data_IF_182793572438
#
_entry.id   IF_182793572438
#
_cell.length_a   1.000
_cell.length_b   1.000
_cell.length_c   1.000
_cell.angle_alpha   90.00
_cell.angle_beta   90.00
_cell.angle_gamma   90.00
#
_symmetry.space_group_name_H-M   'P 1'
#
loop_
_entity.id
_entity.type
_entity.pdbx_description
1 polymer ?
2 non-polymer ?
3 non-polymer ?
4 water ?
#
# COMPACT_ATOMS: atom_id res chain seq x y z
N UNK A 10 -12.58 -5.88 -23.37
CA UNK A 10 -13.08 -7.01 -22.60
C UNK A 10 -13.91 -6.52 -21.40
N UNK A 11 -15.13 -6.17 -21.77
CA UNK A 11 -16.20 -5.71 -20.90
C UNK A 11 -17.21 -6.83 -20.70
N UNK A 12 -17.51 -7.10 -19.45
CA UNK A 12 -18.41 -8.23 -19.10
C UNK A 12 -19.83 -7.70 -19.20
N UNK A 13 -20.70 -8.49 -19.77
CA UNK A 13 -22.12 -8.12 -19.94
C UNK A 13 -22.69 -7.60 -18.63
N UNK A 14 -23.51 -6.59 -18.72
CA UNK A 14 -24.14 -5.93 -17.57
C UNK A 14 -25.16 -6.86 -16.91
N UNK A 15 -24.96 -7.07 -15.62
CA UNK A 15 -25.92 -7.91 -14.84
C UNK A 15 -27.27 -7.17 -14.96
N UNK A 16 -28.34 -7.93 -14.75
CA UNK A 16 -29.68 -7.36 -14.78
C UNK A 16 -29.88 -6.26 -13.76
N UNK A 17 -29.31 -6.32 -12.56
CA UNK A 17 -29.64 -5.31 -11.54
C UNK A 17 -29.01 -3.98 -11.67
N UNK A 18 -28.16 -3.78 -12.72
CA UNK A 18 -27.39 -2.50 -12.80
C UNK A 18 -27.98 -1.52 -13.74
N UNK A 19 -28.38 -0.37 -13.21
CA UNK A 19 -28.93 0.71 -14.10
C UNK A 19 -27.78 1.19 -14.98
N UNK A 20 -28.01 1.13 -16.28
CA UNK A 20 -27.06 1.54 -17.30
C UNK A 20 -26.44 2.90 -17.06
N UNK A 21 -27.11 3.75 -16.31
CA UNK A 21 -26.73 5.11 -16.01
C UNK A 21 -25.64 5.16 -14.94
N UNK A 22 -25.50 4.00 -14.30
CA UNK A 22 -24.46 3.79 -13.30
C UNK A 22 -23.23 3.17 -13.94
N UNK A 23 -23.23 2.83 -15.19
CA UNK A 23 -22.01 2.26 -15.80
C UNK A 23 -20.93 3.31 -16.05
N UNK A 24 -19.71 2.93 -15.75
CA UNK A 24 -18.49 3.77 -15.94
C UNK A 24 -17.32 2.76 -15.98
N UNK A 25 -16.88 2.44 -17.18
CA UNK A 25 -15.90 1.38 -17.38
C UNK A 25 -14.47 1.82 -17.04
N UNK A 26 -14.09 1.78 -15.83
CA UNK A 26 -12.78 1.98 -15.28
C UNK A 26 -12.10 0.60 -15.15
N UNK A 27 -10.88 0.50 -15.61
CA UNK A 27 -9.94 -0.57 -15.49
C UNK A 27 -8.92 -0.20 -14.40
N UNK A 28 -9.09 -0.71 -13.20
CA UNK A 28 -8.26 -0.50 -12.05
C UNK A 28 -6.79 -0.90 -12.37
N UNK A 29 -6.57 -1.78 -13.30
CA UNK A 29 -5.30 -2.25 -13.74
C UNK A 29 -4.69 -1.44 -14.88
N UNK A 30 -5.53 -0.71 -15.56
CA UNK A 30 -5.02 0.14 -16.69
C UNK A 30 -5.96 1.30 -16.94
N UNK A 31 -5.95 2.21 -15.97
CA UNK A 31 -6.78 3.41 -16.07
C UNK A 31 -6.35 4.17 -17.32
N UNK A 32 -7.32 4.98 -17.78
CA UNK A 32 -7.20 5.75 -18.93
C UNK A 32 -6.08 6.70 -19.05
N UNK A 33 -5.88 7.65 -18.15
CA UNK A 33 -4.72 8.59 -18.56
C UNK A 33 -3.60 8.47 -17.56
N UNK A 34 -3.05 7.26 -17.56
CA UNK A 34 -1.97 6.85 -16.62
C UNK A 34 -0.79 7.77 -16.83
N UNK A 35 -0.56 8.07 -18.10
CA UNK A 35 0.45 9.06 -18.50
C UNK A 35 0.58 10.26 -17.59
N UNK A 36 -0.50 10.85 -17.11
CA UNK A 36 -0.48 12.05 -16.27
C UNK A 36 -0.23 11.82 -14.78
N UNK A 37 -0.11 10.54 -14.44
CA UNK A 37 0.00 10.07 -13.06
C UNK A 37 -1.11 9.09 -12.72
N UNK A 38 -0.85 8.25 -11.74
CA UNK A 38 -1.78 7.26 -11.21
C UNK A 38 -2.87 7.89 -10.33
N UNK A 39 -2.59 8.75 -9.40
CA UNK A 39 -3.55 9.42 -8.57
C UNK A 39 -4.48 10.23 -9.49
N UNK A 40 -3.90 10.85 -10.49
CA UNK A 40 -4.62 11.62 -11.49
C UNK A 40 -5.54 10.78 -12.34
N UNK A 41 -5.18 9.59 -12.71
CA UNK A 41 -5.91 8.66 -13.52
C UNK A 41 -7.15 8.17 -12.82
N UNK A 42 -7.00 7.89 -11.55
CA UNK A 42 -8.09 7.49 -10.66
C UNK A 42 -9.05 8.63 -10.33
N UNK A 43 -8.59 9.79 -10.05
CA UNK A 43 -9.43 10.97 -9.78
C UNK A 43 -10.40 11.27 -10.91
N UNK A 44 -10.32 10.65 -12.07
CA UNK A 44 -11.32 10.83 -13.10
C UNK A 44 -12.70 10.44 -12.53
N UNK A 45 -12.69 9.44 -11.66
CA UNK A 45 -13.82 8.89 -11.02
C UNK A 45 -14.54 9.95 -10.17
N UNK A 46 -13.81 11.02 -9.86
CA UNK A 46 -14.49 12.05 -9.00
C UNK A 46 -14.88 13.30 -9.79
N UNK A 47 -14.86 13.15 -11.11
CA UNK A 47 -15.35 14.31 -11.93
C UNK A 47 -16.88 14.41 -11.75
N UNK A 48 -17.43 15.59 -12.03
CA UNK A 48 -18.86 15.89 -11.96
C UNK A 48 -19.78 14.95 -12.74
N UNK A 49 -19.37 14.46 -13.89
CA UNK A 49 -20.12 13.52 -14.68
C UNK A 49 -20.24 12.14 -14.02
N UNK A 50 -19.48 11.86 -12.97
CA UNK A 50 -19.49 10.45 -12.43
C UNK A 50 -20.37 10.40 -11.21
N UNK A 51 -21.31 9.48 -11.23
CA UNK A 51 -22.15 9.21 -10.04
C UNK A 51 -21.20 8.69 -8.93
N UNK A 52 -21.58 8.83 -7.68
CA UNK A 52 -20.86 8.45 -6.48
C UNK A 52 -20.59 6.94 -6.39
N UNK A 53 -21.55 6.20 -6.87
CA UNK A 53 -21.41 4.73 -6.95
C UNK A 53 -21.57 4.28 -8.37
N UNK A 54 -20.56 3.77 -9.00
CA UNK A 54 -20.54 3.34 -10.38
C UNK A 54 -20.35 1.86 -10.55
N UNK A 55 -20.58 1.34 -11.77
CA UNK A 55 -20.44 -0.05 -12.09
C UNK A 55 -19.45 -0.09 -13.25
N UNK A 56 -18.46 -1.03 -13.13
CA UNK A 56 -17.53 -1.07 -14.29
C UNK A 56 -17.67 -2.42 -14.88
N UNK A 57 -17.49 -2.53 -16.17
CA UNK A 57 -17.60 -3.91 -16.76
C UNK A 57 -16.27 -4.56 -16.96
N UNK A 58 -15.23 -3.91 -16.47
CA UNK A 58 -13.84 -4.44 -16.62
C UNK A 58 -13.64 -5.40 -15.45
N UNK A 59 -12.67 -6.28 -15.61
CA UNK A 59 -12.21 -7.17 -14.55
C UNK A 59 -13.36 -7.95 -13.95
N UNK A 60 -14.31 -8.29 -14.80
CA UNK A 60 -15.46 -9.07 -14.59
C UNK A 60 -16.75 -8.44 -14.10
N UNK A 61 -16.75 -7.16 -13.82
CA UNK A 61 -17.85 -6.37 -13.41
C UNK A 61 -17.82 -6.21 -11.92
N UNK A 62 -17.85 -4.98 -11.47
CA UNK A 62 -17.82 -4.76 -9.98
C UNK A 62 -18.23 -3.30 -9.81
N UNK A 63 -18.55 -2.90 -8.64
CA UNK A 63 -18.91 -1.53 -8.27
C UNK A 63 -17.62 -0.82 -7.83
N UNK A 64 -17.63 0.49 -7.71
CA UNK A 64 -16.64 1.35 -7.22
C UNK A 64 -17.30 2.49 -6.42
N UNK A 65 -16.97 2.71 -5.21
CA UNK A 65 -17.44 3.90 -4.45
C UNK A 65 -16.38 4.97 -4.79
N UNK A 66 -16.77 6.14 -5.16
CA UNK A 66 -15.91 7.22 -5.59
C UNK A 66 -15.74 8.32 -4.55
N UNK A 67 -16.36 8.25 -3.41
CA UNK A 67 -16.28 9.32 -2.41
C UNK A 67 -15.94 8.83 -1.03
N UNK A 68 -15.23 9.76 -0.37
CA UNK A 68 -14.71 9.55 0.95
C UNK A 68 -15.76 8.95 1.86
N UNK A 69 -16.92 9.58 1.70
CA UNK A 69 -18.07 9.30 2.64
C UNK A 69 -18.54 7.88 2.46
N UNK A 70 -18.68 7.42 1.24
CA UNK A 70 -19.12 6.07 0.95
C UNK A 70 -18.05 5.10 1.36
N UNK A 71 -16.78 5.40 1.06
CA UNK A 71 -15.68 4.43 1.37
C UNK A 71 -15.61 4.15 2.86
N UNK A 72 -15.66 5.19 3.66
CA UNK A 72 -15.62 5.10 5.09
C UNK A 72 -16.74 4.27 5.60
N UNK A 73 -17.96 4.52 5.03
CA UNK A 73 -19.17 3.84 5.46
C UNK A 73 -19.11 2.34 5.22
N UNK A 74 -18.78 2.02 3.99
CA UNK A 74 -18.64 0.67 3.51
C UNK A 74 -17.57 -0.06 4.34
N UNK A 75 -16.51 0.60 4.75
CA UNK A 75 -15.43 0.06 5.53
C UNK A 75 -15.77 -0.27 6.96
N UNK A 76 -16.63 0.58 7.53
CA UNK A 76 -17.16 0.43 8.86
C UNK A 76 -18.14 -0.72 8.93
N UNK A 77 -18.88 -1.01 7.91
CA UNK A 77 -19.96 -1.93 7.75
C UNK A 77 -19.73 -3.34 7.42
N UNK A 78 -18.86 -4.06 8.05
CA UNK A 78 -18.52 -5.45 7.76
C UNK A 78 -19.66 -6.42 7.59
N UNK A 79 -20.76 -6.23 8.29
CA UNK A 79 -21.96 -7.05 8.05
C UNK A 79 -22.35 -7.08 6.60
N UNK A 80 -22.46 -5.89 5.98
CA UNK A 80 -22.83 -5.87 4.56
C UNK A 80 -21.65 -6.14 3.67
N UNK A 81 -20.55 -5.49 4.06
CA UNK A 81 -19.34 -5.54 3.21
C UNK A 81 -18.29 -6.42 3.80
N UNK A 82 -18.21 -7.65 3.39
CA UNK A 82 -17.28 -8.63 3.95
C UNK A 82 -15.90 -8.58 3.33
N UNK A 83 -14.88 -8.77 4.19
CA UNK A 83 -13.49 -8.89 3.75
C UNK A 83 -13.19 -10.25 3.14
N UNK A 84 -14.15 -11.13 3.08
CA UNK A 84 -13.92 -12.51 2.61
C UNK A 84 -13.23 -12.61 1.27
N UNK A 85 -13.55 -11.66 0.43
CA UNK A 85 -13.11 -11.62 -1.00
C UNK A 85 -12.88 -10.09 -1.24
N UNK A 86 -11.67 -9.68 -0.87
CA UNK A 86 -11.26 -8.27 -0.89
C UNK A 86 -10.59 -7.86 -2.15
N UNK A 87 -10.22 -8.80 -3.03
CA UNK A 87 -9.46 -8.37 -4.26
C UNK A 87 -10.41 -8.61 -5.45
N UNK A 88 -10.14 -7.77 -6.46
CA UNK A 88 -10.76 -7.87 -7.77
C UNK A 88 -9.60 -8.23 -8.71
N UNK A 89 -9.80 -9.10 -9.66
CA UNK A 89 -11.02 -9.82 -9.92
C UNK A 89 -11.26 -10.89 -8.86
N UNK A 90 -12.44 -11.46 -8.94
CA UNK A 90 -13.00 -12.46 -8.06
C UNK A 90 -12.06 -13.62 -7.86
N UNK A 91 -11.54 -14.27 -8.85
CA UNK A 91 -10.55 -15.37 -8.69
C UNK A 91 -9.37 -14.97 -7.77
N UNK A 92 -9.01 -13.70 -7.78
CA UNK A 92 -7.98 -13.18 -6.88
C UNK A 92 -8.59 -13.08 -5.46
N UNK A 93 -9.73 -12.40 -5.35
CA UNK A 93 -10.40 -12.28 -4.01
C UNK A 93 -10.73 -13.67 -3.44
N UNK A 94 -11.00 -14.60 -4.35
CA UNK A 94 -11.40 -15.95 -3.98
C UNK A 94 -10.22 -16.74 -3.45
N UNK A 95 -9.12 -16.72 -4.19
CA UNK A 95 -7.88 -17.40 -3.75
C UNK A 95 -7.24 -16.68 -2.56
N UNK A 96 -7.78 -15.49 -2.27
CA UNK A 96 -7.16 -14.65 -1.17
C UNK A 96 -7.55 -15.27 0.15
N UNK A 97 -6.59 -15.68 0.93
CA UNK A 97 -6.86 -16.25 2.26
C UNK A 97 -5.94 -15.68 3.34
N UNK A 98 -5.41 -14.50 3.10
CA UNK A 98 -4.53 -13.83 4.07
C UNK A 98 -5.25 -13.53 5.39
N UNK A 99 -4.52 -13.53 6.50
CA UNK A 99 -5.10 -13.27 7.84
C UNK A 99 -4.29 -12.08 8.41
N UNK A 100 -4.94 -11.09 8.98
CA UNK A 100 -6.36 -11.04 9.29
C UNK A 100 -7.30 -10.48 8.24
N UNK A 101 -6.76 -10.13 7.08
CA UNK A 101 -7.37 -9.40 6.04
C UNK A 101 -8.63 -10.05 5.49
N UNK A 102 -8.63 -11.37 5.33
CA UNK A 102 -9.75 -12.03 4.69
C UNK A 102 -10.79 -12.48 5.72
N UNK A 103 -10.79 -11.90 6.89
CA UNK A 103 -11.70 -12.17 7.97
C UNK A 103 -12.38 -10.92 8.47
N UNK A 104 -13.58 -11.11 8.99
CA UNK A 104 -14.38 -10.06 9.60
C UNK A 104 -14.37 -10.27 11.10
N UNK A 105 -14.76 -9.22 11.80
CA UNK A 105 -14.89 -9.32 13.26
C UNK A 105 -16.13 -10.18 13.54
N UNK A 106 -16.16 -10.87 14.67
CA UNK A 106 -15.17 -10.82 15.76
C UNK A 106 -13.95 -11.68 15.57
N UNK A 107 -14.02 -12.64 14.66
CA UNK A 107 -12.92 -13.56 14.37
C UNK A 107 -11.62 -12.86 14.07
N UNK A 108 -11.68 -11.78 13.30
CA UNK A 108 -10.52 -10.96 12.87
C UNK A 108 -9.60 -10.57 14.00
N UNK A 109 -10.15 -10.20 15.13
CA UNK A 109 -9.63 -9.62 16.32
C UNK A 109 -8.55 -10.31 17.10
N UNK A 110 -8.60 -11.62 17.21
CA UNK A 110 -7.60 -12.43 17.88
C UNK A 110 -6.37 -12.49 17.00
N UNK A 111 -6.62 -12.66 15.68
CA UNK A 111 -5.47 -12.67 14.76
C UNK A 111 -4.79 -11.32 14.70
N UNK A 112 -5.58 -10.25 14.79
CA UNK A 112 -5.05 -8.87 14.67
C UNK A 112 -4.07 -8.53 15.80
N UNK A 113 -4.44 -8.92 16.97
CA UNK A 113 -3.79 -8.69 18.25
C UNK A 113 -2.38 -9.31 18.20
N UNK A 114 -2.31 -10.46 17.53
CA UNK A 114 -1.02 -11.13 17.35
C UNK A 114 -0.17 -10.38 16.38
N UNK A 115 -0.67 -10.12 15.19
CA UNK A 115 0.07 -9.43 14.10
C UNK A 115 0.61 -8.11 14.64
N UNK A 116 -0.18 -7.52 15.53
CA UNK A 116 0.17 -6.33 16.27
C UNK A 116 1.38 -6.52 17.15
N UNK A 117 1.58 -7.68 17.73
CA UNK A 117 2.69 -7.97 18.61
C UNK A 117 3.99 -7.81 17.76
N UNK A 118 3.92 -8.35 16.57
CA UNK A 118 4.97 -8.38 15.60
C UNK A 118 5.35 -7.11 14.89
N UNK A 119 4.49 -6.23 14.49
CA UNK A 119 4.65 -4.96 13.80
C UNK A 119 4.27 -3.70 14.52
N UNK A 120 3.62 -3.77 15.65
CA UNK A 120 3.10 -2.66 16.43
C UNK A 120 4.11 -1.63 16.80
N UNK A 121 3.68 -0.67 17.65
CA UNK A 121 4.55 0.44 18.09
C UNK A 121 5.88 0.02 18.71
N UNK A 122 5.77 -0.75 19.79
CA UNK A 122 6.90 -1.23 20.58
C UNK A 122 8.01 -1.86 19.77
N UNK A 123 7.70 -2.50 18.67
CA UNK A 123 8.63 -3.06 17.71
C UNK A 123 9.35 -1.97 16.94
N UNK A 124 8.60 -0.96 16.49
CA UNK A 124 9.23 0.14 15.70
C UNK A 124 10.20 0.90 16.62
N UNK A 125 9.74 1.11 17.85
CA UNK A 125 10.55 1.72 18.90
C UNK A 125 11.90 1.00 19.05
N UNK A 126 11.92 -0.27 18.94
CA UNK A 126 13.07 -1.14 19.09
C UNK A 126 13.98 -1.09 17.88
N UNK A 127 13.41 -1.10 16.69
CA UNK A 127 14.02 -1.11 15.42
C UNK A 127 14.45 0.27 14.91
N UNK A 128 14.22 1.31 15.66
CA UNK A 128 14.48 2.64 15.26
C UNK A 128 15.89 2.92 14.75
N UNK A 129 16.86 2.64 15.59
CA UNK A 129 18.28 2.83 15.30
C UNK A 129 18.69 2.05 14.09
N UNK A 130 18.16 0.87 13.81
CA UNK A 130 18.56 0.21 12.57
C UNK A 130 17.98 0.95 11.37
N UNK A 131 16.77 1.47 11.57
CA UNK A 131 16.08 2.14 10.43
C UNK A 131 16.96 3.36 10.05
N UNK A 132 17.27 4.13 11.04
CA UNK A 132 18.15 5.32 10.92
C UNK A 132 19.53 4.99 10.45
N UNK A 133 20.12 3.89 10.88
CA UNK A 133 21.42 3.43 10.41
C UNK A 133 21.39 3.07 8.94
N UNK A 134 20.39 2.26 8.56
CA UNK A 134 20.32 1.82 7.15
C UNK A 134 20.04 2.97 6.19
N UNK A 135 19.23 3.91 6.59
CA UNK A 135 18.90 5.07 5.70
C UNK A 135 20.17 5.87 5.45
N UNK A 136 20.83 6.22 6.55
CA UNK A 136 22.10 7.02 6.42
C UNK A 136 23.09 6.26 5.56
N UNK A 137 23.27 5.01 5.85
CA UNK A 137 24.27 4.21 5.11
C UNK A 137 24.02 4.22 3.64
N UNK A 138 22.83 3.95 3.24
CA UNK A 138 22.37 3.84 1.83
C UNK A 138 22.48 5.19 1.14
N UNK A 139 22.13 6.23 1.84
CA UNK A 139 22.17 7.59 1.27
C UNK A 139 23.63 8.01 1.06
N UNK A 140 24.40 7.81 2.11
CA UNK A 140 25.84 8.22 2.05
C UNK A 140 26.50 7.51 0.89
N UNK A 141 26.16 6.28 0.70
CA UNK A 141 26.69 5.46 -0.38
C UNK A 141 26.35 5.93 -1.75
N UNK A 142 25.22 6.67 -1.86
CA UNK A 142 24.69 7.17 -3.11
C UNK A 142 25.19 8.55 -3.46
N UNK A 143 25.19 9.40 -2.47
CA UNK A 143 25.59 10.78 -2.50
C UNK A 143 26.65 11.23 -3.43
N UNK A 144 27.81 10.60 -3.43
CA UNK A 144 28.89 10.94 -4.36
C UNK A 144 28.70 10.55 -5.77
N UNK A 145 27.69 9.78 -6.18
CA UNK A 145 27.58 9.37 -7.61
C UNK A 145 26.86 10.41 -8.46
N UNK A 146 26.16 11.30 -7.80
CA UNK A 146 25.31 12.31 -8.36
C UNK A 146 24.19 11.71 -9.23
N UNK A 147 23.85 10.47 -9.02
CA UNK A 147 22.79 9.83 -9.82
C UNK A 147 22.43 8.46 -9.29
N UNK A 148 21.17 8.15 -9.11
CA UNK A 148 20.71 6.76 -8.92
C UNK A 148 19.44 6.47 -9.72
N UNK A 149 18.89 5.34 -9.56
CA UNK A 149 17.65 4.71 -9.88
C UNK A 149 16.81 4.65 -8.62
N UNK A 150 16.35 5.62 -7.99
CA UNK A 150 15.78 5.60 -6.65
C UNK A 150 14.92 4.38 -6.39
N UNK A 151 14.17 3.96 -7.40
CA UNK A 151 13.27 2.82 -7.09
C UNK A 151 14.18 1.66 -6.70
N UNK A 152 15.15 1.38 -7.54
CA UNK A 152 16.01 0.25 -7.25
C UNK A 152 17.07 0.45 -6.24
N UNK A 153 17.68 1.61 -6.17
CA UNK A 153 18.79 1.99 -5.33
C UNK A 153 18.44 2.30 -3.89
N UNK A 154 17.23 2.74 -3.63
CA UNK A 154 16.91 3.11 -2.25
C UNK A 154 15.54 2.56 -1.87
N UNK A 155 14.55 2.99 -2.71
CA UNK A 155 13.16 2.68 -2.36
C UNK A 155 12.95 1.24 -1.99
N UNK A 156 13.48 0.30 -2.76
CA UNK A 156 13.43 -1.10 -2.57
C UNK A 156 14.27 -1.67 -1.45
N UNK A 157 15.58 -1.53 -1.48
CA UNK A 157 16.45 -1.97 -0.41
C UNK A 157 16.04 -1.47 0.97
N UNK A 158 15.80 -0.18 1.09
CA UNK A 158 15.50 0.40 2.43
C UNK A 158 14.52 -0.38 3.24
N UNK A 159 13.25 -0.40 2.78
CA UNK A 159 12.15 -1.05 3.48
C UNK A 159 12.28 -2.54 3.48
N UNK A 160 12.86 -3.16 2.48
CA UNK A 160 13.01 -4.58 2.31
C UNK A 160 14.02 -5.20 3.24
N UNK A 161 15.20 -4.59 3.34
CA UNK A 161 16.20 -5.15 4.24
C UNK A 161 15.68 -4.97 5.65
N UNK A 162 14.96 -3.95 5.98
CA UNK A 162 14.47 -3.80 7.38
C UNK A 162 13.49 -4.89 7.75
N UNK A 163 12.74 -5.30 6.73
CA UNK A 163 11.67 -6.28 6.96
C UNK A 163 12.38 -7.59 7.05
N UNK A 164 13.40 -7.81 6.19
CA UNK A 164 14.11 -9.11 6.21
C UNK A 164 14.67 -9.26 7.61
N UNK A 165 15.23 -8.21 8.16
CA UNK A 165 15.80 -8.15 9.49
C UNK A 165 14.74 -8.62 10.50
N UNK A 166 13.61 -7.94 10.47
CA UNK A 166 12.50 -8.07 11.37
C UNK A 166 11.99 -9.53 11.36
N UNK A 167 11.95 -10.05 10.17
CA UNK A 167 11.36 -11.32 9.85
C UNK A 167 12.34 -12.47 10.07
N UNK A 168 13.58 -12.15 10.13
CA UNK A 168 14.73 -13.01 10.24
C UNK A 168 14.96 -13.79 8.97
N UNK A 169 14.73 -13.21 7.80
CA UNK A 169 14.91 -13.94 6.53
C UNK A 169 16.10 -13.44 5.73
N UNK A 170 16.61 -14.30 4.84
CA UNK A 170 17.78 -13.98 4.01
C UNK A 170 17.56 -12.96 2.93
N UNK A 171 18.42 -11.96 2.91
CA UNK A 171 18.40 -10.88 1.91
C UNK A 171 18.46 -11.44 0.51
N UNK A 172 18.96 -12.65 0.43
CA UNK A 172 19.20 -13.35 -0.85
C UNK A 172 17.86 -13.70 -1.48
N UNK A 173 16.84 -13.74 -0.63
CA UNK A 173 15.50 -14.18 -1.04
C UNK A 173 14.65 -13.06 -1.61
N UNK A 174 15.11 -11.84 -1.47
CA UNK A 174 14.42 -10.63 -1.90
C UNK A 174 13.82 -10.69 -3.28
N UNK A 175 14.67 -10.93 -4.28
CA UNK A 175 14.25 -10.91 -5.71
C UNK A 175 13.11 -11.86 -6.01
N UNK A 176 13.27 -13.06 -5.44
CA UNK A 176 12.32 -14.14 -5.67
C UNK A 176 11.03 -13.71 -4.97
N UNK A 177 11.21 -13.24 -3.72
CA UNK A 177 10.01 -12.81 -2.98
C UNK A 177 9.23 -11.63 -3.53
N UNK A 178 9.96 -10.64 -3.94
CA UNK A 178 9.49 -9.36 -4.47
C UNK A 178 8.75 -9.60 -5.75
N UNK A 179 9.19 -10.62 -6.52
CA UNK A 179 8.49 -10.94 -7.77
C UNK A 179 7.08 -11.46 -7.52
N UNK A 180 6.90 -12.39 -6.61
CA UNK A 180 5.63 -12.92 -6.21
C UNK A 180 4.72 -11.87 -5.58
N UNK A 181 5.28 -10.95 -4.79
CA UNK A 181 4.47 -9.94 -4.11
C UNK A 181 3.85 -9.03 -5.17
N UNK A 182 4.65 -8.66 -6.15
CA UNK A 182 4.29 -7.85 -7.30
C UNK A 182 3.20 -8.42 -8.17
N UNK A 183 3.27 -9.72 -8.38
CA UNK A 183 2.20 -10.42 -9.15
C UNK A 183 0.90 -10.34 -8.37
N UNK A 184 1.01 -10.13 -7.07
CA UNK A 184 -0.22 -10.10 -6.23
C UNK A 184 -1.00 -8.82 -6.40
N UNK A 185 -0.32 -7.72 -6.37
CA UNK A 185 -0.89 -6.36 -6.48
C UNK A 185 -0.90 -5.79 -7.88
N UNK A 186 0.11 -6.11 -8.65
CA UNK A 186 0.19 -5.61 -10.04
C UNK A 186 0.37 -6.76 -11.00
N UNK A 187 -0.70 -7.55 -11.08
CA UNK A 187 -0.77 -8.72 -11.99
C UNK A 187 -0.22 -8.34 -13.36
N UNK A 188 0.74 -9.18 -13.71
CA UNK A 188 1.58 -9.00 -14.93
C UNK A 188 0.91 -9.73 -16.10
N UNK A 189 0.52 -10.95 -15.73
CA UNK A 189 -0.17 -11.88 -16.64
C UNK A 189 0.64 -13.18 -16.68
N UNK A 190 1.83 -13.13 -16.10
CA UNK A 190 2.80 -14.22 -16.11
C UNK A 190 2.37 -15.38 -15.23
N UNK A 191 1.63 -15.03 -14.20
CA UNK A 191 1.07 -15.98 -13.25
C UNK A 191 -0.14 -15.32 -12.57
N UNK A 192 -1.13 -16.18 -12.47
CA UNK A 192 -2.42 -15.96 -11.81
C UNK A 192 -2.25 -15.80 -10.31
N UNK A 193 -3.30 -15.38 -9.58
CA UNK A 193 -3.19 -15.09 -8.15
C UNK A 193 -2.80 -16.38 -7.41
N UNK A 194 -3.53 -17.45 -7.70
CA UNK A 194 -3.36 -18.75 -7.09
C UNK A 194 -1.93 -19.29 -7.22
N UNK A 195 -1.37 -19.20 -8.40
CA UNK A 195 0.02 -19.63 -8.62
C UNK A 195 0.94 -18.75 -7.72
N UNK A 196 0.68 -17.45 -7.76
CA UNK A 196 1.53 -16.51 -7.03
C UNK A 196 1.46 -16.87 -5.55
N UNK A 197 0.26 -17.05 -5.10
CA UNK A 197 -0.04 -17.35 -3.68
C UNK A 197 0.65 -18.65 -3.23
N UNK A 198 0.57 -19.64 -4.07
CA UNK A 198 1.14 -20.94 -3.80
C UNK A 198 2.64 -20.99 -3.70
N UNK A 199 3.30 -20.25 -4.53
CA UNK A 199 4.77 -20.15 -4.60
C UNK A 199 5.26 -19.42 -3.36
N UNK A 200 4.56 -18.39 -2.91
CA UNK A 200 4.98 -17.71 -1.67
C UNK A 200 4.89 -18.75 -0.53
N UNK A 201 3.81 -19.50 -0.59
CA UNK A 201 3.47 -20.52 0.36
C UNK A 201 4.45 -21.66 0.35
N UNK A 202 4.92 -22.09 -0.80
CA UNK A 202 5.97 -23.12 -0.90
C UNK A 202 7.21 -22.68 -0.14
N UNK A 203 7.48 -21.41 -0.21
CA UNK A 203 8.55 -20.71 0.44
C UNK A 203 8.44 -20.73 1.95
N UNK A 204 7.36 -20.16 2.47
CA UNK A 204 7.14 -19.96 3.87
C UNK A 204 7.06 -21.24 4.71
N UNK A 205 6.32 -22.22 4.22
CA UNK A 205 6.00 -23.43 4.97
C UNK A 205 7.18 -24.03 5.73
N UNK A 206 8.25 -24.32 5.05
CA UNK A 206 9.47 -24.90 5.61
C UNK A 206 10.02 -24.07 6.77
N UNK A 207 10.09 -22.79 6.55
CA UNK A 207 10.53 -21.78 7.50
C UNK A 207 9.68 -21.84 8.76
N UNK A 208 8.39 -21.86 8.58
CA UNK A 208 7.45 -21.93 9.70
C UNK A 208 7.67 -23.20 10.49
N UNK A 209 7.76 -24.30 9.73
CA UNK A 209 7.91 -25.63 10.36
C UNK A 209 9.06 -25.56 11.36
N UNK A 210 10.13 -25.02 10.87
CA UNK A 210 11.44 -24.86 11.48
C UNK A 210 11.44 -23.91 12.64
N UNK A 211 10.54 -22.97 12.70
CA UNK A 211 10.41 -21.99 13.78
C UNK A 211 9.38 -22.40 14.80
N UNK A 212 8.72 -23.52 14.51
CA UNK A 212 7.80 -24.12 15.52
C UNK A 212 8.68 -24.96 16.47
N UNK A 213 9.63 -25.63 15.84
CA UNK A 213 10.60 -26.51 16.43
C UNK A 213 11.67 -25.75 17.25
N UNK A 214 12.28 -24.80 16.56
CA UNK A 214 13.32 -23.96 17.11
C UNK A 214 13.02 -22.46 16.89
N UNK A 215 12.26 -21.95 17.84
CA UNK A 215 11.86 -20.55 17.86
C UNK A 215 13.02 -19.61 17.97
N UNK A 216 12.83 -18.46 17.33
CA UNK A 216 13.77 -17.33 17.37
C UNK A 216 13.00 -16.19 18.06
N UNK A 217 13.51 -15.02 17.77
CA UNK A 217 13.06 -13.74 18.29
C UNK A 217 12.39 -12.95 17.12
N UNK A 218 12.53 -13.49 15.93
CA UNK A 218 12.01 -12.87 14.71
C UNK A 218 10.49 -12.84 14.71
N UNK A 219 9.93 -12.11 13.76
CA UNK A 219 8.46 -12.03 13.59
C UNK A 219 7.84 -13.38 13.26
N UNK A 220 8.55 -14.13 12.40
CA UNK A 220 8.01 -15.43 11.97
C UNK A 220 7.91 -16.35 13.14
N UNK A 221 8.94 -16.36 13.98
CA UNK A 221 8.95 -17.20 15.20
C UNK A 221 7.79 -16.76 16.08
N UNK A 222 7.57 -15.47 16.23
CA UNK A 222 6.49 -15.02 17.17
C UNK A 222 5.13 -15.49 16.65
N UNK A 223 4.94 -15.39 15.34
CA UNK A 223 3.65 -15.77 14.72
C UNK A 223 3.41 -17.26 14.81
N UNK A 224 4.33 -18.08 14.39
CA UNK A 224 4.28 -19.52 14.34
C UNK A 224 3.91 -20.18 15.66
N UNK A 225 4.34 -19.60 16.74
CA UNK A 225 4.11 -20.10 18.11
C UNK A 225 3.14 -19.23 18.87
N UNK A 226 2.42 -18.33 18.23
CA UNK A 226 1.50 -17.40 18.91
C UNK A 226 0.28 -18.10 19.48
N UNK A 227 -0.48 -17.37 20.30
CA UNK A 227 -1.73 -17.83 20.87
C UNK A 227 -2.90 -17.03 20.29
N UNK A 228 -3.96 -17.72 19.99
CA UNK A 228 -5.18 -17.18 19.41
C UNK A 228 -6.41 -17.94 19.90
N UNK A 229 -7.23 -17.26 20.65
CA UNK A 229 -8.43 -17.79 21.29
C UNK A 229 -8.08 -18.87 22.31
N UNK A 230 -7.08 -18.51 23.14
CA UNK A 230 -6.55 -19.31 24.21
C UNK A 230 -5.82 -20.56 23.80
N UNK A 231 -5.76 -20.85 22.52
CA UNK A 231 -5.10 -22.06 21.98
C UNK A 231 -4.02 -21.62 21.01
N UNK A 232 -3.19 -22.56 20.60
CA UNK A 232 -2.09 -22.33 19.69
C UNK A 232 -2.51 -22.18 18.24
N UNK A 233 -1.92 -21.18 17.58
CA UNK A 233 -2.20 -20.95 16.15
C UNK A 233 -1.81 -22.24 15.41
N UNK A 234 -2.46 -22.51 14.30
CA UNK A 234 -2.16 -23.67 13.47
C UNK A 234 -1.06 -23.25 12.48
N UNK A 235 -0.57 -24.27 11.77
CA UNK A 235 0.51 -24.07 10.81
C UNK A 235 0.00 -23.20 9.64
N UNK A 236 -1.14 -23.57 9.17
CA UNK A 236 -1.89 -22.97 8.06
C UNK A 236 -2.24 -21.51 8.40
N UNK A 237 -2.74 -21.31 9.60
CA UNK A 237 -2.93 -19.97 10.15
C UNK A 237 -1.69 -19.12 10.16
N UNK A 238 -0.54 -19.70 10.55
CA UNK A 238 0.71 -18.89 10.62
C UNK A 238 1.14 -18.54 9.19
N UNK A 239 0.98 -19.57 8.36
CA UNK A 239 1.41 -19.43 6.95
C UNK A 239 0.67 -18.24 6.37
N UNK A 240 -0.63 -18.19 6.65
CA UNK A 240 -1.53 -17.14 6.24
C UNK A 240 -1.31 -15.80 6.84
N UNK A 241 -0.94 -15.58 8.08
CA UNK A 241 -0.62 -14.24 8.55
C UNK A 241 0.74 -13.79 7.88
N UNK A 242 1.70 -14.70 7.95
CA UNK A 242 3.02 -14.40 7.43
C UNK A 242 2.98 -14.02 5.98
N UNK A 243 2.05 -14.63 5.29
CA UNK A 243 1.88 -14.39 3.83
C UNK A 243 1.59 -12.90 3.67
N UNK A 244 0.68 -12.41 4.51
CA UNK A 244 0.32 -11.01 4.49
C UNK A 244 1.45 -10.10 4.88
N UNK A 245 2.14 -10.45 5.96
CA UNK A 245 3.24 -9.60 6.49
C UNK A 245 4.27 -9.35 5.38
N UNK A 246 4.49 -10.34 4.59
CA UNK A 246 5.41 -10.28 3.47
C UNK A 246 4.95 -9.23 2.46
N UNK A 247 3.75 -9.37 1.94
CA UNK A 247 3.21 -8.41 0.91
C UNK A 247 3.26 -6.99 1.41
N UNK A 248 2.87 -6.74 2.64
CA UNK A 248 2.87 -5.40 3.24
C UNK A 248 4.26 -4.90 3.38
N UNK A 249 5.18 -5.83 3.79
CA UNK A 249 6.59 -5.52 4.01
C UNK A 249 7.29 -5.08 2.75
N UNK A 250 7.16 -5.84 1.70
CA UNK A 250 7.79 -5.69 0.44
C UNK A 250 7.28 -4.73 -0.56
N UNK A 251 5.97 -4.59 -0.58
CA UNK A 251 5.18 -3.86 -1.54
C UNK A 251 4.59 -2.57 -1.18
N UNK A 252 4.48 -2.09 0.03
CA UNK A 252 3.80 -0.82 0.35
C UNK A 252 4.68 0.43 0.43
N UNK A 253 5.62 0.45 1.34
CA UNK A 253 6.56 1.52 1.58
C UNK A 253 7.43 1.79 0.35
N UNK A 254 7.76 0.71 -0.30
CA UNK A 254 8.57 0.72 -1.54
C UNK A 254 7.99 1.66 -2.54
N UNK A 255 6.71 1.51 -2.91
CA UNK A 255 6.03 2.36 -3.89
C UNK A 255 5.76 3.73 -3.35
N UNK A 256 5.29 3.87 -2.12
CA UNK A 256 5.10 5.23 -1.55
C UNK A 256 6.29 6.13 -1.62
N UNK A 257 7.51 5.67 -1.34
CA UNK A 257 8.72 6.51 -1.31
C UNK A 257 9.00 7.06 -2.67
N UNK A 258 8.85 6.27 -3.70
CA UNK A 258 9.04 6.70 -5.07
C UNK A 258 8.10 7.81 -5.47
N UNK A 259 6.83 7.77 -5.12
CA UNK A 259 5.88 8.84 -5.43
C UNK A 259 6.35 10.10 -4.70
N UNK A 260 6.67 9.91 -3.43
CA UNK A 260 7.04 11.10 -2.59
C UNK A 260 8.32 11.75 -3.16
N UNK A 261 9.25 10.85 -3.52
CA UNK A 261 10.55 11.31 -4.05
C UNK A 261 10.44 11.94 -5.40
N UNK A 262 9.50 11.42 -6.22
CA UNK A 262 9.25 12.00 -7.59
C UNK A 262 8.72 13.37 -7.43
N UNK A 263 7.78 13.55 -6.48
CA UNK A 263 7.30 14.89 -6.13
C UNK A 263 8.43 15.79 -5.64
N UNK A 264 9.20 15.35 -4.65
CA UNK A 264 10.26 16.21 -4.08
C UNK A 264 11.26 16.68 -5.13
N UNK A 265 11.61 15.82 -6.04
CA UNK A 265 12.53 16.03 -7.12
C UNK A 265 12.03 17.11 -8.06
N UNK A 266 10.73 17.31 -8.08
CA UNK A 266 10.08 18.30 -8.95
C UNK A 266 9.73 19.54 -8.25
N UNK A 267 9.79 19.61 -6.95
CA UNK A 267 9.33 20.79 -6.19
C UNK A 267 10.32 21.28 -5.22
N UNK A 268 11.27 22.13 -5.72
CA UNK A 268 12.29 22.75 -4.94
C UNK A 268 11.83 23.41 -3.69
N UNK A 269 10.70 24.07 -3.79
CA UNK A 269 10.18 24.87 -2.65
C UNK A 269 9.63 23.99 -1.57
N UNK A 270 9.29 22.77 -1.89
CA UNK A 270 8.74 21.85 -0.87
C UNK A 270 9.89 21.26 -0.05
N UNK A 271 10.95 20.94 -0.76
CA UNK A 271 12.22 20.51 -0.16
C UNK A 271 12.76 21.55 0.81
N UNK A 272 12.84 22.78 0.40
CA UNK A 272 13.37 23.90 1.14
C UNK A 272 12.62 24.12 2.42
N UNK A 273 11.30 24.00 2.29
CA UNK A 273 10.43 24.20 3.44
C UNK A 273 10.79 23.24 4.54
N UNK A 274 11.07 21.99 4.15
CA UNK A 274 11.39 20.90 5.04
C UNK A 274 12.81 21.06 5.61
N UNK A 275 13.68 21.63 4.83
CA UNK A 275 15.05 21.92 5.25
C UNK A 275 15.09 23.00 6.28
N UNK A 276 14.32 24.08 6.13
CA UNK A 276 14.26 25.15 7.08
C UNK A 276 13.37 25.01 8.27
N UNK A 277 12.29 24.31 8.12
CA UNK A 277 11.26 24.18 9.18
C UNK A 277 11.00 22.70 9.40
N UNK A 278 12.04 21.98 9.81
CA UNK A 278 12.02 20.56 10.12
C UNK A 278 10.86 20.07 10.95
N UNK A 279 10.33 20.94 11.77
CA UNK A 279 9.29 20.62 12.73
C UNK A 279 8.00 20.22 12.00
N UNK A 280 7.99 20.46 10.72
CA UNK A 280 6.98 20.25 9.77
C UNK A 280 7.04 18.90 9.10
N UNK A 281 8.14 18.21 9.20
CA UNK A 281 8.22 16.87 8.59
C UNK A 281 7.01 15.99 8.80
N UNK A 282 6.55 15.88 10.03
CA UNK A 282 5.43 15.00 10.40
C UNK A 282 4.19 15.37 9.65
N UNK A 283 3.89 16.65 9.62
CA UNK A 283 2.76 17.19 8.85
C UNK A 283 2.94 16.90 7.36
N UNK A 284 4.09 17.11 6.83
CA UNK A 284 4.37 16.88 5.40
C UNK A 284 4.18 15.42 5.08
N UNK A 285 4.54 14.56 6.06
CA UNK A 285 4.40 13.12 5.91
C UNK A 285 2.94 12.75 5.75
N UNK A 286 2.07 13.44 6.54
CA UNK A 286 0.64 13.16 6.39
C UNK A 286 0.08 13.63 5.08
N UNK A 287 0.46 14.78 4.67
CA UNK A 287 0.06 15.41 3.42
C UNK A 287 0.49 14.57 2.27
N UNK A 288 1.66 14.02 2.26
CA UNK A 288 2.21 13.17 1.18
C UNK A 288 1.45 11.87 1.14
N UNK A 289 1.10 11.33 2.31
CA UNK A 289 0.33 10.07 2.42
C UNK A 289 -1.06 10.33 1.83
N UNK A 290 -1.60 11.51 2.07
CA UNK A 290 -2.87 11.92 1.51
C UNK A 290 -2.77 12.04 -0.01
N UNK A 291 -1.80 12.84 -0.47
CA UNK A 291 -1.69 13.08 -1.94
C UNK A 291 -1.22 11.93 -2.79
N UNK A 292 -0.33 11.10 -2.30
CA UNK A 292 0.28 9.99 -3.06
C UNK A 292 -0.18 8.63 -2.55
N UNK A 293 -1.35 8.59 -1.97
CA UNK A 293 -2.13 7.45 -1.49
C UNK A 293 -2.18 6.46 -2.69
N UNK A 294 -2.02 5.17 -2.34
CA UNK A 294 -1.80 4.20 -3.41
C UNK A 294 -2.46 2.86 -3.33
N UNK A 295 -3.25 2.61 -2.32
CA UNK A 295 -3.92 1.28 -2.20
C UNK A 295 -5.38 1.36 -2.67
N UNK A 296 -5.77 0.26 -3.34
CA UNK A 296 -7.20 0.09 -3.68
C UNK A 296 -7.64 -1.35 -3.59
N UNK A 297 -8.29 -1.70 -2.50
CA UNK A 297 -8.95 -3.06 -2.46
C UNK A 297 -10.48 -2.86 -2.27
N UNK A 298 -11.18 -4.03 -2.09
CA UNK A 298 -12.65 -3.97 -1.91
C UNK A 298 -13.14 -4.88 -0.83
N UNK A 299 -14.42 -5.22 -0.99
CA UNK A 299 -15.26 -6.05 -0.17
C UNK A 299 -16.36 -6.77 -0.98
N UNK A 300 -16.93 -7.79 -0.38
CA UNK A 300 -18.00 -8.57 -1.09
C UNK A 300 -19.29 -8.37 -0.38
N UNK A 301 -20.37 -8.31 -1.13
CA UNK A 301 -21.72 -8.13 -0.44
C UNK A 301 -22.16 -9.53 0.01
N UNK A 302 -22.57 -9.54 1.27
CA UNK A 302 -22.98 -10.75 1.99
C UNK A 302 -24.48 -11.06 1.73
N UNK A 303 -25.18 -10.08 1.19
CA UNK A 303 -26.62 -10.18 0.89
C UNK A 303 -27.03 -8.96 0.02
N UNK A 304 -28.32 -8.92 -0.26
CA UNK A 304 -29.01 -7.87 -0.96
C UNK A 304 -29.07 -6.67 0.00
N UNK A 305 -28.60 -5.55 -0.50
CA UNK A 305 -28.52 -4.34 0.31
C UNK A 305 -28.56 -3.13 -0.59
N UNK A 306 -29.23 -2.15 -0.02
CA UNK A 306 -29.45 -0.87 -0.67
C UNK A 306 -28.65 0.21 0.03
N UNK A 307 -27.69 0.66 -0.72
CA UNK A 307 -26.65 1.60 -0.23
C UNK A 307 -26.71 2.88 -1.08
N UNK A 308 -27.16 3.92 -0.41
CA UNK A 308 -27.24 5.26 -0.98
C UNK A 308 -28.05 5.20 -2.25
N UNK A 309 -29.21 4.57 -2.15
CA UNK A 309 -30.16 4.40 -3.24
C UNK A 309 -29.79 3.40 -4.30
N UNK A 310 -28.66 2.69 -4.16
CA UNK A 310 -28.28 1.74 -5.25
C UNK A 310 -28.50 0.36 -4.70
N UNK A 311 -28.98 -0.52 -5.56
CA UNK A 311 -29.29 -1.89 -5.18
C UNK A 311 -28.08 -2.79 -5.40
N UNK A 312 -27.62 -3.30 -4.30
CA UNK A 312 -26.41 -4.18 -4.35
C UNK A 312 -26.90 -5.59 -4.08
N UNK A 313 -26.52 -6.50 -4.94
CA UNK A 313 -26.82 -7.90 -4.86
C UNK A 313 -25.75 -8.72 -4.17
N UNK A 314 -26.20 -9.60 -3.27
CA UNK A 314 -25.37 -10.53 -2.53
C UNK A 314 -24.36 -11.17 -3.51
N UNK A 315 -23.06 -11.08 -3.18
CA UNK A 315 -22.06 -11.67 -4.11
C UNK A 315 -21.46 -10.63 -5.04
N UNK A 316 -22.01 -9.41 -5.01
CA UNK A 316 -21.36 -8.33 -5.85
C UNK A 316 -20.07 -7.91 -5.12
N UNK A 317 -19.03 -7.64 -5.88
CA UNK A 317 -17.79 -7.06 -5.28
C UNK A 317 -17.85 -5.53 -5.49
N UNK A 318 -17.35 -4.81 -4.53
CA UNK A 318 -17.26 -3.35 -4.64
C UNK A 318 -15.81 -2.96 -4.30
N UNK A 319 -15.25 -2.14 -5.16
CA UNK A 319 -13.87 -1.63 -4.92
C UNK A 319 -14.10 -0.38 -4.06
N UNK A 320 -13.38 -0.23 -3.01
CA UNK A 320 -13.51 0.94 -2.09
C UNK A 320 -12.06 1.49 -1.96
N UNK A 321 -11.64 2.20 -2.99
CA UNK A 321 -10.30 2.76 -3.15
C UNK A 321 -9.88 3.66 -1.98
N UNK A 322 -9.01 3.15 -1.09
CA UNK A 322 -8.51 4.00 0.04
C UNK A 322 -7.82 5.24 -0.51
N UNK A 323 -7.28 5.07 -1.69
CA UNK A 323 -6.63 6.16 -2.43
C UNK A 323 -7.52 7.37 -2.62
N UNK A 324 -8.82 7.13 -2.96
CA UNK A 324 -9.75 8.18 -3.27
C UNK A 324 -10.19 9.08 -2.17
N UNK A 325 -10.32 8.64 -0.96
CA UNK A 325 -10.86 9.51 0.09
C UNK A 325 -10.23 10.87 0.16
N UNK A 326 -8.90 10.95 0.15
CA UNK A 326 -8.12 12.14 0.39
C UNK A 326 -8.01 13.06 -0.83
N UNK A 327 -8.26 12.47 -2.00
CA UNK A 327 -8.30 13.19 -3.26
C UNK A 327 -9.64 13.84 -3.56
N UNK A 328 -10.66 13.51 -2.78
CA UNK A 328 -12.02 14.01 -2.87
C UNK A 328 -12.15 15.43 -2.33
N UNK A 329 -12.62 16.36 -3.14
CA UNK A 329 -12.83 17.74 -2.87
C UNK A 329 -13.75 18.01 -1.71
N UNK A 330 -14.72 17.17 -1.50
CA UNK A 330 -15.62 17.25 -0.32
C UNK A 330 -14.82 17.07 0.96
N UNK A 331 -13.64 16.46 0.88
CA UNK A 331 -12.78 16.17 2.00
C UNK A 331 -11.61 17.15 2.09
N UNK A 332 -11.02 17.38 0.95
CA UNK A 332 -9.83 18.29 0.95
C UNK A 332 -9.98 19.32 -0.15
N UNK A 333 -9.96 20.57 0.24
CA UNK A 333 -9.93 21.67 -0.80
C UNK A 333 -8.64 21.50 -1.61
N UNK A 334 -8.66 21.82 -2.86
CA UNK A 334 -7.57 21.78 -3.84
C UNK A 334 -6.73 20.51 -3.64
N UNK A 335 -7.36 19.37 -3.81
CA UNK A 335 -6.82 18.08 -3.49
C UNK A 335 -5.55 17.64 -4.15
N UNK A 336 -5.32 18.04 -5.38
CA UNK A 336 -4.16 17.65 -6.15
C UNK A 336 -2.93 18.52 -5.81
N UNK A 337 -3.16 19.56 -5.08
CA UNK A 337 -2.09 20.48 -4.62
C UNK A 337 -1.57 19.89 -3.31
N UNK A 338 -0.25 19.94 -3.13
CA UNK A 338 0.43 19.51 -1.91
C UNK A 338 0.69 20.75 -1.03
N UNK A 339 0.15 20.81 0.14
CA UNK A 339 0.30 21.98 1.06
C UNK A 339 0.58 21.42 2.45
N UNK A 340 1.81 21.63 2.86
CA UNK A 340 2.31 21.12 4.13
C UNK A 340 1.62 21.81 5.29
N UNK A 341 0.92 22.86 5.11
CA UNK A 341 0.27 23.57 6.21
C UNK A 341 -1.25 23.50 6.23
N UNK A 342 -1.82 22.42 5.73
CA UNK A 342 -3.29 22.24 5.77
C UNK A 342 -3.73 22.12 7.22
N UNK A 343 -4.87 22.68 7.55
CA UNK A 343 -5.40 22.57 8.93
C UNK A 343 -5.87 21.16 9.21
N UNK A 344 -6.40 20.53 8.18
CA UNK A 344 -6.93 19.15 8.31
C UNK A 344 -6.53 18.31 7.13
N UNK A 345 -5.69 17.34 7.36
CA UNK A 345 -5.29 16.42 6.27
C UNK A 345 -6.21 15.20 6.52
N UNK A 346 -7.11 14.98 5.61
CA UNK A 346 -8.08 13.88 5.72
C UNK A 346 -7.74 12.88 4.61
N UNK A 347 -7.49 11.67 5.04
CA UNK A 347 -7.25 10.57 4.10
C UNK A 347 -7.70 9.27 4.78
N UNK A 348 -7.59 8.20 4.10
CA UNK A 348 -7.77 6.84 4.65
C UNK A 348 -6.75 5.97 3.88
N UNK A 349 -5.52 6.50 3.92
CA UNK A 349 -4.38 5.83 3.21
C UNK A 349 -4.08 4.49 3.81
N UNK A 350 -4.25 4.40 5.15
CA UNK A 350 -3.93 3.15 5.86
C UNK A 350 -5.24 2.39 6.16
N UNK A 351 -6.29 2.74 5.38
CA UNK A 351 -7.57 2.08 5.49
C UNK A 351 -8.43 2.70 6.57
N UNK A 352 -9.49 1.94 6.80
CA UNK A 352 -10.58 2.45 7.72
C UNK A 352 -11.35 1.30 8.23
N UNK A 353 -11.81 1.41 9.49
CA UNK A 353 -12.60 0.30 10.05
C UNK A 353 -11.73 -0.70 10.77
N UNK A 354 -12.28 -1.92 10.95
CA UNK A 354 -11.59 -2.93 11.77
C UNK A 354 -10.26 -3.37 11.18
N UNK A 355 -10.03 -3.07 9.93
CA UNK A 355 -8.85 -3.49 9.22
C UNK A 355 -7.75 -2.48 9.05
N UNK A 356 -7.83 -1.42 9.77
CA UNK A 356 -6.87 -0.36 9.86
C UNK A 356 -5.45 -0.94 9.96
N UNK A 357 -4.61 -0.48 9.10
CA UNK A 357 -3.24 -0.96 8.97
C UNK A 357 -2.45 -0.89 10.25
N UNK A 358 -2.02 -2.07 10.68
CA UNK A 358 -1.20 -2.34 11.84
C UNK A 358 0.25 -1.83 11.60
N UNK A 359 0.73 -1.91 10.37
CA UNK A 359 2.10 -1.47 10.06
C UNK A 359 2.28 0.02 9.79
N UNK A 360 1.32 0.80 10.19
CA UNK A 360 1.30 2.22 9.89
C UNK A 360 2.45 2.92 10.57
N UNK A 361 2.72 2.50 11.79
CA UNK A 361 3.79 3.09 12.60
C UNK A 361 5.15 2.85 11.99
N UNK A 362 5.29 1.60 11.52
CA UNK A 362 6.54 1.26 10.82
C UNK A 362 6.66 2.14 9.59
N UNK A 363 5.68 2.23 8.74
CA UNK A 363 5.74 3.03 7.50
C UNK A 363 5.98 4.48 7.78
N UNK A 364 5.34 5.10 8.77
CA UNK A 364 5.58 6.49 9.07
C UNK A 364 7.04 6.73 9.48
N UNK A 365 7.60 5.84 10.30
CA UNK A 365 9.00 6.03 10.76
C UNK A 365 9.93 5.97 9.58
N UNK A 366 9.75 5.04 8.67
CA UNK A 366 10.51 4.87 7.48
C UNK A 366 10.43 6.04 6.48
N UNK A 367 9.26 6.67 6.41
CA UNK A 367 9.12 7.87 5.56
C UNK A 367 9.81 9.06 6.18
N UNK A 368 9.54 9.34 7.44
CA UNK A 368 10.08 10.46 8.15
C UNK A 368 11.60 10.43 8.18
N UNK A 369 12.20 9.28 8.34
CA UNK A 369 13.65 9.11 8.40
C UNK A 369 14.24 9.39 7.06
N UNK A 370 13.66 8.81 6.02
CA UNK A 370 14.11 8.98 4.63
C UNK A 370 14.09 10.47 4.25
N UNK A 371 13.00 11.15 4.52
CA UNK A 371 12.94 12.57 4.18
C UNK A 371 14.04 13.31 4.92
N UNK A 372 14.15 13.12 6.19
CA UNK A 372 15.04 13.91 7.05
C UNK A 372 16.48 13.68 6.64
N UNK A 373 16.80 12.45 6.41
CA UNK A 373 18.05 11.93 6.02
C UNK A 373 18.46 12.27 4.62
N UNK A 374 17.60 12.18 3.68
CA UNK A 374 17.92 12.52 2.26
C UNK A 374 18.16 14.01 2.12
N UNK A 375 17.29 14.84 2.59
CA UNK A 375 17.28 16.28 2.54
C UNK A 375 18.54 16.83 3.18
N UNK A 376 19.05 16.11 4.13
CA UNK A 376 20.22 16.48 4.91
C UNK A 376 21.47 16.40 4.04
N UNK A 377 21.65 15.33 3.33
CA UNK A 377 22.82 15.07 2.51
C UNK A 377 22.66 15.57 1.11
N UNK A 378 21.48 15.41 0.55
CA UNK A 378 21.18 15.75 -0.83
C UNK A 378 19.95 16.63 -0.93
N UNK A 379 20.11 17.88 -0.52
CA UNK A 379 19.05 18.86 -0.47
C UNK A 379 18.51 19.31 -1.83
N UNK A 380 19.27 19.08 -2.83
CA UNK A 380 19.01 19.56 -4.20
C UNK A 380 19.33 18.42 -5.17
N UNK A 381 18.26 18.01 -5.85
CA UNK A 381 18.24 16.95 -6.81
C UNK A 381 17.07 17.26 -7.77
N UNK A 382 17.06 16.51 -8.86
CA UNK A 382 16.04 16.57 -9.85
C UNK A 382 15.99 15.28 -10.64
N UNK A 383 14.94 15.17 -11.46
CA UNK A 383 14.74 14.01 -12.34
C UNK A 383 15.73 14.15 -13.50
N UNK A 384 16.24 13.05 -13.93
CA UNK A 384 17.20 13.03 -15.08
C UNK A 384 16.53 13.64 -16.30
N UNK A 385 17.29 14.41 -17.06
CA UNK A 385 16.84 14.99 -18.34
C UNK A 385 16.43 13.85 -19.28
N UNK A 386 15.21 13.96 -19.78
CA UNK A 386 14.63 13.06 -20.75
C UNK A 386 14.23 11.72 -20.18
N UNK A 387 14.13 11.68 -18.86
CA UNK A 387 13.61 10.45 -18.22
C UNK A 387 12.10 10.78 -18.22
N UNK A 388 11.37 9.79 -18.65
CA UNK A 388 9.89 9.86 -18.59
C UNK A 388 9.45 8.88 -17.49
N UNK A 389 8.86 9.38 -16.46
CA UNK A 389 8.37 8.59 -15.31
C UNK A 389 7.05 7.91 -15.59
N UNK A 390 7.04 6.60 -15.46
CA UNK A 390 5.81 5.81 -15.59
C UNK A 390 5.31 5.25 -14.29
N UNK A 391 4.01 5.38 -14.09
CA UNK A 391 3.35 4.81 -12.90
C UNK A 391 2.65 3.54 -13.34
N UNK A 392 2.32 2.66 -12.43
CA UNK A 392 1.58 1.42 -12.74
C UNK A 392 0.39 1.42 -11.75
N UNK A 393 -0.69 0.79 -12.23
CA UNK A 393 -1.91 0.69 -11.43
C UNK A 393 -2.25 -0.74 -11.07
N UNK A 394 -2.92 -0.96 -9.94
CA UNK A 394 -3.36 -2.19 -9.38
C UNK A 394 -3.80 -2.06 -7.93
N UNK A 395 -3.77 -3.18 -7.20
CA UNK A 395 -4.15 -3.16 -5.79
C UNK A 395 -3.25 -2.14 -5.06
N UNK A 396 -1.98 -2.21 -5.37
CA UNK A 396 -1.02 -1.18 -4.87
C UNK A 396 -0.40 -0.55 -6.13
N UNK A 397 -0.49 0.70 -6.35
CA UNK A 397 0.14 1.34 -7.56
C UNK A 397 1.60 1.63 -7.17
N UNK A 398 2.37 1.82 -8.20
CA UNK A 398 3.80 2.15 -8.09
C UNK A 398 4.37 2.93 -9.25
N UNK A 399 5.68 3.14 -9.08
CA UNK A 399 6.51 3.86 -10.09
C UNK A 399 7.39 2.75 -10.68
N UNK A 400 7.61 2.82 -11.95
CA UNK A 400 8.43 1.78 -12.63
C UNK A 400 9.91 2.00 -12.36
N UNK A 401 10.43 3.16 -12.54
CA UNK A 401 11.80 3.59 -12.33
C UNK A 401 11.86 5.05 -11.95
N UNK A 402 12.86 5.49 -11.22
CA UNK A 402 13.01 6.91 -10.88
C UNK A 402 14.51 7.37 -10.97
N UNK A 403 14.88 7.73 -12.19
CA UNK A 403 16.21 8.24 -12.49
C UNK A 403 16.37 9.64 -11.86
N UNK A 404 17.21 9.80 -10.84
CA UNK A 404 17.44 11.17 -10.27
C UNK A 404 18.87 11.57 -10.67
N UNK A 405 19.16 12.85 -10.64
CA UNK A 405 20.53 13.34 -10.91
C UNK A 405 20.76 14.50 -9.93
N UNK A 406 22.00 14.67 -9.51
CA UNK A 406 22.34 15.79 -8.62
C UNK A 406 23.82 16.15 -8.86
N UNK A 407 24.22 17.29 -8.39
CA UNK A 407 25.61 17.70 -8.38
C UNK A 407 26.17 17.31 -6.99
N UNK A 408 27.20 16.51 -7.02
CA UNK A 408 27.89 16.04 -5.81
C UNK A 408 28.33 17.20 -4.99
N UNK A 409 28.74 18.25 -5.68
CA UNK A 409 29.33 19.44 -5.06
C UNK A 409 28.35 20.18 -4.19
N UNK A 410 27.05 19.91 -4.32
CA UNK A 410 26.04 20.62 -3.52
C UNK A 410 25.53 19.70 -2.38
N UNK A 411 26.15 18.54 -2.25
CA UNK A 411 25.76 17.59 -1.24
C UNK A 411 26.55 17.87 0.04
N UNK A 412 26.14 17.19 1.08
CA UNK A 412 26.75 17.24 2.39
C UNK A 412 26.92 15.84 3.00
N UNK A 413 28.11 15.62 3.51
CA UNK A 413 28.39 14.43 4.29
C UNK A 413 28.08 14.83 5.74
N UNK A 414 27.50 13.90 6.42
CA UNK A 414 27.21 13.90 7.85
C UNK A 414 28.06 12.78 8.49
X LIG B 1 -3.79 -3.45 6.22
X LIG B 1 -2.19 0.26 3.53
X LIG B 1 2.31 -0.60 5.06
X LIG B 1 0.80 -4.54 7.34
X LIG B 1 -3.72 -2.30 5.46
X LIG B 1 -4.88 -1.75 4.77
X LIG B 1 -4.45 -0.72 4.02
X LIG B 1 -2.99 -0.67 4.16
X LIG B 1 -5.25 0.27 3.19
X LIG B 1 -6.33 -2.23 5.00
X LIG B 1 -6.89 -3.01 3.80
X LIG B 1 -8.30 -3.48 3.96
X LIG B 1 -9.08 -2.86 4.77
X LIG B 1 -8.52 -4.46 3.19
X LIG B 1 -0.84 0.39 3.77
X LIG B 1 0.00 1.49 3.31
X LIG B 1 1.25 1.21 3.68
X LIG B 1 1.23 -0.02 4.41
X LIG B 1 -0.49 2.62 2.41
X LIG B 1 2.54 2.05 3.49
X LIG B 1 2.73 3.05 2.71
X LIG B 1 2.33 -1.81 5.71
X LIG B 1 3.50 -2.39 6.38
X LIG B 1 3.04 -3.48 7.04
X LIG B 1 1.61 -3.62 6.75
X LIG B 1 4.92 -1.85 6.33
X LIG B 1 3.87 -4.47 7.89
X LIG B 1 4.05 -5.70 7.25
X LIG B 1 -0.58 -4.52 7.30
X LIG B 1 -1.44 -5.46 7.98
X LIG B 1 -2.70 -5.17 7.65
X LIG B 1 -2.66 -4.04 6.75
X LIG B 1 -0.94 -6.56 8.93
X LIG B 1 -4.01 -5.88 8.11
X LIG B 1 -4.70 -5.39 9.39
X LIG B 1 -6.03 -6.14 9.61
X LIG B 1 -6.57 -6.03 10.73
X LIG B 1 -6.48 -6.83 8.64
X LIG B 1 -2.58 -1.70 5.00
X LIG B 1 -0.08 -0.51 4.50
X LIG B 1 1.21 -2.53 6.01
X LIG B 1 -1.36 -3.61 6.60
X LIG B 1 -0.74 -1.81 5.92
X LIG C 1 -1.89 -6.18 0.93
X LIG C 1 -3.33 -6.60 1.46
X LIG C 1 -4.13 -5.40 2.05
X LIG C 1 -3.32 -4.77 3.23
X LIG C 1 -1.93 -4.31 2.70
X LIG C 1 -2.10 -3.21 1.57
X LIG C 1 -2.91 -3.86 0.36
X LIG C 1 -2.11 -5.13 -0.20
X LIG C 1 -1.11 -5.53 2.16
X LIG C 1 -4.31 -4.33 0.88
#
# INVERSE_FOLDING_TARGET
TTETIQSNANLAPLPPHVPEHLVFDFDMYNPSNLSAGVQEAWAVLQESNVPDLVWTRCNGGHWIATRGQLIREAYEDYRHFSSECPFIPREAGEAYDFIPTSMDPPEQRQFRALANQVVGMPVVDKLENRIQELACSLIESLRPQGQCNFTEDYAEPFPIRIFMLLAGLPEEDIPHLKYLTDQMTRPDGSMTFAEAKEALYDYLIPIIEQRRQKPGTDAISIVANGQVNGRPITSDEAKRMCGLLLVGGLDTVVNFLSFSMEFLAKSPEHRQELIERPERIPAACEELLRRFSLVADGRILTSDYEFHGVQLKKGDQILLPQMLSGLDERENACPMHVDFSRQKVSHTTFGHGSHLCLGQHLARREIIVTLKEWLTRIPDFSIAPGAQIQHKSGIVSGVQALPLVWDPATTKAV
HEM CHA CHB CHC CHD C1A C2A C3A C4A CMA CAA CBA CGA O1A O2A C1B C2B C3B C4B CMB CAB CBB C1C C2C C3C C4C CMC CAC CBC C1D C2D C3D C4D CMD CAD CBD CGD O1D O2D NA NB NC ND FE
ADM C1 C2 C3 C4 C5 C6 C7 C8 C9 C10
#
